data_IF_701100198838
#
_entry.id   IF_701100198838
#
_cell.length_a   1.000
_cell.length_b   1.000
_cell.length_c   1.000
_cell.angle_alpha   90.00
_cell.angle_beta   90.00
_cell.angle_gamma   90.00
#
_symmetry.space_group_name_H-M   'P 1'
#
loop_
_entity.id
_entity.type
_entity.pdbx_description
1 polymer ?
#
# COMPACT_ATOMS: atom_id res chain seq x y z
N UNK A 1 2.35 23.64 -11.46
CA UNK A 1 3.24 22.81 -12.36
C UNK A 1 4.67 23.39 -11.85
N UNK A 2 4.74 24.68 -11.45
CA UNK A 2 6.37 25.05 -11.09
C UNK A 2 7.21 23.88 -9.66
N UNK A 3 6.35 23.46 -8.98
CA UNK A 3 6.28 22.99 -7.76
C UNK A 3 7.14 21.42 -8.06
N UNK A 4 6.29 20.99 -9.26
CA UNK A 4 6.40 19.25 -9.35
C UNK A 4 7.62 19.17 -10.55
N UNK A 5 8.32 19.67 -11.12
CA UNK A 5 9.13 20.26 -11.40
C UNK A 5 10.35 20.38 -10.85
N UNK A 6 10.36 21.48 -9.69
CA UNK A 6 11.70 20.69 -8.90
C UNK A 6 11.52 19.90 -7.77
N UNK A 7 10.39 19.43 -7.54
CA UNK A 7 10.31 18.06 -6.67
C UNK A 7 11.40 17.33 -7.68
N UNK A 8 10.75 16.71 -8.71
CA UNK A 8 11.11 16.07 -10.00
C UNK A 8 12.74 16.27 -10.21
N UNK A 9 12.94 17.03 -10.11
CA UNK A 9 14.87 17.66 -9.84
C UNK A 9 15.60 16.88 -9.02
N UNK A 10 15.02 16.93 -7.70
CA UNK A 10 15.32 16.91 -6.94
C UNK A 10 15.82 15.48 -6.35
N UNK A 11 14.40 14.50 -6.72
CA UNK A 11 14.71 13.07 -6.61
C UNK A 11 15.80 13.16 -8.02
N UNK A 12 16.02 13.14 -9.23
CA UNK A 12 16.47 13.00 -10.02
C UNK A 12 18.24 13.34 -9.54
N UNK A 13 18.28 14.06 -8.77
CA UNK A 13 19.58 14.30 -8.33
C UNK A 13 19.93 13.41 -7.46
N UNK A 14 19.24 13.22 -6.14
CA UNK A 14 19.44 12.11 -5.23
C UNK A 14 19.63 10.74 -6.06
N UNK A 15 18.90 10.09 -6.56
CA UNK A 15 18.87 9.01 -7.36
C UNK A 15 20.59 9.16 -8.20
N UNK A 16 20.38 10.13 -8.49
CA UNK A 16 22.16 10.61 -9.22
C UNK A 16 23.49 10.39 -8.13
N UNK A 17 23.45 10.95 -6.95
CA UNK A 17 24.06 11.03 -5.88
C UNK A 17 24.42 9.87 -5.47
N UNK A 18 22.83 8.65 -5.38
CA UNK A 18 22.75 7.48 -4.78
C UNK A 18 23.29 6.28 -5.74
N UNK A 19 23.43 6.57 -6.96
CA UNK A 19 24.71 5.63 -8.20
C UNK A 19 25.74 5.70 -7.43
N UNK A 20 26.13 7.11 -7.13
CA UNK A 20 27.85 7.63 -7.31
C UNK A 20 27.91 7.10 -6.24
N UNK A 21 27.50 7.16 -4.92
CA UNK A 21 27.62 5.97 -3.98
C UNK A 21 27.66 4.84 -4.01
N UNK A 22 27.36 3.89 -4.63
CA UNK A 22 27.44 2.58 -5.33
C UNK A 22 28.62 2.37 -5.87
N UNK A 23 29.26 3.31 -7.16
CA UNK A 23 30.05 2.80 -7.85
C UNK A 23 31.19 3.61 -6.63
N UNK A 24 31.03 4.30 -5.84
CA UNK A 24 32.42 4.61 -4.94
C UNK A 24 32.45 3.25 -3.73
N UNK A 25 31.54 2.44 -3.60
CA UNK A 25 31.44 1.42 -2.40
C UNK A 25 31.67 0.50 -3.64
N UNK A 26 31.14 -0.11 -4.64
CA UNK A 26 31.84 -1.23 -5.66
C UNK A 26 33.41 -1.12 -5.76
N UNK A 27 33.57 0.15 -6.18
CA UNK A 27 35.18 0.64 -5.88
C UNK A 27 36.26 0.24 -4.44
N UNK A 28 35.67 0.63 -3.28
CA UNK A 28 35.91 0.39 -2.28
C UNK A 28 36.19 -1.02 -1.77
N UNK A 29 35.05 -1.95 -1.88
CA UNK A 29 35.02 -3.21 -2.02
C UNK A 29 35.77 -4.05 -2.56
N UNK A 30 36.62 -4.05 -4.15
CA UNK A 30 37.19 -4.05 -4.88
C UNK A 30 38.77 -4.00 -4.49
N UNK A 31 39.18 -2.49 -4.30
CA UNK A 31 40.45 -2.29 -3.47
C UNK A 31 40.55 -3.31 -2.29
N UNK A 32 39.38 -3.39 -0.96
CA UNK A 32 39.77 -4.04 0.13
C UNK A 32 40.00 -5.71 -0.63
N UNK A 33 38.85 -5.87 -1.45
CA UNK A 33 39.55 -7.37 -1.95
C UNK A 33 40.91 -7.67 -2.61
N UNK A 34 41.55 -6.70 -3.02
CA UNK A 34 43.33 -6.29 -3.57
C UNK A 34 44.01 -6.75 -1.70
N UNK A 35 43.56 -5.78 -1.28
CA UNK A 35 44.39 -5.96 -0.26
C UNK A 35 44.10 -6.91 0.78
N UNK A 36 43.42 -7.55 0.83
CA UNK A 36 43.08 -9.26 1.53
C UNK A 36 43.97 -10.17 0.71
N UNK A 37 43.73 -9.98 -0.49
CA UNK A 37 44.97 -10.66 -1.73
C UNK A 37 46.42 -10.45 -1.42
N UNK A 38 46.35 -9.25 -1.28
CA UNK A 38 48.37 -8.79 -0.63
C UNK A 38 48.68 -9.42 0.63
N UNK A 39 47.81 -9.27 1.75
CA UNK A 39 48.00 -9.81 3.04
C UNK A 39 48.28 -11.12 3.34
N UNK A 40 47.21 -12.17 2.46
CA UNK A 40 47.30 -13.55 2.01
C UNK A 40 49.31 -13.54 1.77
N UNK A 41 49.15 -13.06 0.67
CA UNK A 41 50.58 -13.17 -0.06
C UNK A 41 52.17 -12.89 0.92
N UNK A 42 51.65 -11.92 1.33
CA UNK A 42 52.69 -11.88 3.16
C UNK A 42 53.01 -12.94 3.55
N UNK A 43 51.91 -13.03 4.14
CA UNK A 43 51.59 -14.35 5.20
C UNK A 43 52.61 -15.80 4.02
N UNK A 44 51.90 -16.64 3.52
CA UNK A 44 52.76 -17.15 2.55
C UNK A 44 54.14 -17.05 1.98
N UNK A 45 54.96 -15.63 2.42
CA UNK A 45 56.48 -15.51 2.35
C UNK A 45 57.12 -15.84 3.77
N UNK A 46 56.47 -15.61 4.72
CA UNK A 46 57.30 -15.71 6.25
C UNK A 46 57.59 -17.42 6.42
N UNK A 47 57.31 -18.33 5.91
CA UNK A 47 56.84 -19.76 6.20
C UNK A 47 58.62 -20.46 5.98
N UNK A 48 59.01 -19.68 4.69
CA UNK A 48 60.56 -20.47 4.08
C UNK A 48 61.37 -19.66 4.39
N UNK A 49 61.87 -19.07 5.59
CA UNK A 49 63.50 -19.38 6.10
C UNK A 49 63.18 -19.93 7.47
N UNK A 50 63.94 -21.10 7.53
CA UNK A 50 64.18 -21.46 8.72
C UNK A 50 65.41 -22.58 8.50
N UNK A 51 66.31 -22.51 8.05
CA UNK A 51 67.79 -23.51 7.82
C UNK A 51 68.06 -24.14 9.70
N UNK A 52 68.29 -25.42 9.78
CA UNK A 52 68.80 -26.00 10.48
C UNK A 52 70.31 -26.63 10.03
N UNK A 53 71.03 -26.49 10.98
CA UNK A 53 72.12 -27.17 11.48
C UNK A 53 73.42 -27.28 12.95
N UNK A 54 73.70 -27.77 12.94
CA UNK A 54 74.44 -28.31 14.10
C UNK A 54 74.42 -29.56 15.01
N UNK A 55 74.65 -30.25 15.35
CA UNK A 55 74.43 -32.09 15.92
C UNK A 55 75.13 -32.01 17.45
N UNK A 56 74.83 -32.43 18.08
CA UNK A 56 75.23 -33.82 19.18
C UNK A 56 75.54 -33.17 20.57
N UNK A 57 76.22 -32.16 20.79
CA UNK A 57 75.97 -31.43 22.04
C UNK A 57 74.84 -31.63 22.75
N UNK A 58 73.66 -31.69 22.11
CA UNK A 58 71.83 -31.49 22.55
C UNK A 58 71.45 -32.69 23.07
N UNK A 59 71.69 -33.75 23.03
CA UNK A 59 71.59 -34.77 23.45
C UNK A 59 70.57 -34.54 25.39
N UNK A 60 71.20 -34.59 25.68
CA UNK A 60 70.55 -33.82 27.65
C UNK A 60 70.14 -32.27 27.49
N UNK A 61 71.13 -31.42 26.72
CA UNK A 61 70.19 -30.15 26.87
C UNK A 61 68.60 -30.69 26.31
N UNK A 62 68.66 -30.96 25.25
CA UNK A 62 67.51 -31.64 24.28
C UNK A 62 66.51 -32.66 24.62
N UNK A 63 66.66 -33.13 26.00
CA UNK A 63 65.63 -33.47 26.52
C UNK A 63 64.85 -32.59 27.31
N UNK A 64 65.55 -31.49 27.97
CA UNK A 64 64.97 -30.46 28.83
C UNK A 64 64.73 -29.71 28.39
N UNK A 65 65.66 -29.10 26.95
CA UNK A 65 64.94 -28.14 25.55
C UNK A 65 63.58 -28.75 25.44
N UNK A 66 63.50 -29.75 24.83
CA UNK A 66 62.41 -30.84 23.96
C UNK A 66 61.37 -30.81 25.42
N UNK A 67 61.21 -31.10 26.38
CA UNK A 67 60.27 -30.60 26.81
C UNK A 67 59.52 -29.40 27.32
N UNK A 68 60.50 -28.19 27.52
CA UNK A 68 60.42 -27.26 27.95
C UNK A 68 59.99 -25.92 26.37
N UNK A 69 60.91 -27.00 25.56
CA UNK A 69 60.74 -26.85 23.75
C UNK A 69 59.30 -27.23 23.22
N UNK A 70 58.99 -28.33 24.19
CA UNK A 70 57.26 -28.75 23.73
C UNK A 70 56.24 -27.84 24.24
N UNK A 71 56.77 -28.01 25.51
CA UNK A 71 55.60 -26.97 26.44
C UNK A 71 55.63 -25.30 26.04
N UNK A 72 56.84 -25.02 25.65
CA UNK A 72 56.38 -22.89 24.81
C UNK A 72 55.76 -23.54 23.60
N UNK A 73 56.13 -24.89 22.50
CA UNK A 73 55.38 -24.82 21.61
C UNK A 73 54.06 -25.16 21.42
N UNK A 74 53.97 -25.94 22.70
CA UNK A 74 52.35 -26.41 22.93
C UNK A 74 51.45 -25.09 22.79
N UNK A 75 52.49 -24.18 23.72
CA UNK A 75 51.37 -23.22 24.30
C UNK A 75 51.62 -22.07 23.63
N UNK A 76 52.93 -22.14 22.61
CA UNK A 76 52.97 -21.41 21.16
C UNK A 76 52.05 -21.54 20.16
N UNK A 77 52.09 -22.78 19.77
CA UNK A 77 51.04 -23.24 18.96
C UNK A 77 49.52 -23.63 18.97
N UNK A 78 49.02 -23.24 20.74
CA UNK A 78 47.80 -23.30 21.19
C UNK A 78 47.90 -21.85 21.31
N UNK A 79 48.24 -20.79 20.74
CA UNK A 79 48.05 -19.58 21.25
C UNK A 79 47.60 -19.28 19.88
N UNK A 80 49.01 -19.66 18.76
CA UNK A 80 48.70 -19.60 17.23
C UNK A 80 47.48 -20.10 16.24
N UNK A 81 46.93 -21.34 17.25
CA UNK A 81 45.47 -22.06 16.78
C UNK A 81 44.69 -21.03 17.51
N UNK A 82 44.49 -20.77 18.44
CA UNK A 82 43.29 -19.92 19.16
C UNK A 82 43.64 -18.51 18.05
N UNK A 83 44.91 -17.95 17.68
CA UNK A 83 44.44 -16.50 16.91
C UNK A 83 44.43 -16.84 15.28
N UNK A 84 44.77 -17.94 14.96
CA UNK A 84 44.37 -18.35 13.37
C UNK A 84 42.85 -18.58 13.09
N UNK A 85 42.72 -19.43 14.33
CA UNK A 85 41.04 -19.74 14.52
C UNK A 85 39.92 -18.27 14.88
N UNK A 86 40.60 -17.63 15.67
CA UNK A 86 39.66 -16.35 15.57
C UNK A 86 39.96 -14.99 14.61
N UNK A 87 41.12 -15.19 13.59
CA UNK A 87 41.30 -14.86 12.41
C UNK A 87 40.47 -15.78 11.12
N UNK A 88 39.93 -16.97 11.22
CA UNK A 88 39.58 -17.32 10.50
C UNK A 88 38.04 -16.97 10.88
N UNK A 89 37.24 -17.27 11.93
CA UNK A 89 36.28 -16.73 12.33
C UNK A 89 35.97 -15.31 11.84
N UNK A 90 36.27 -14.13 11.89
CA UNK A 90 36.61 -12.89 11.95
C UNK A 90 36.15 -12.89 10.22
N UNK A 91 37.49 -13.47 9.76
CA UNK A 91 37.00 -13.33 8.56
C UNK A 91 36.10 -14.67 7.50
N UNK A 92 35.72 -14.91 8.31
CA UNK A 92 34.29 -15.72 7.51
C UNK A 92 33.12 -14.89 8.17
N UNK A 93 33.17 -14.14 9.22
CA UNK A 93 32.30 -13.21 9.40
C UNK A 93 32.10 -12.14 8.75
N UNK A 94 33.65 -11.36 8.20
CA UNK A 94 33.63 -10.46 7.26
C UNK A 94 33.35 -10.55 5.92
N UNK A 95 33.14 -11.83 5.63
CA UNK A 95 32.89 -12.25 4.35
C UNK A 95 31.46 -12.28 4.14
N UNK A 96 30.89 -12.44 5.48
CA UNK A 96 29.55 -12.99 5.43
C UNK A 96 28.60 -11.57 5.38
N UNK A 97 29.09 -10.94 5.98
CA UNK A 97 29.02 -9.75 6.14
C UNK A 97 29.19 -8.80 4.37
N UNK A 98 30.34 -9.00 3.91
CA UNK A 98 30.28 -8.20 2.87
C UNK A 98 29.68 -8.77 1.74
N UNK A 99 29.42 -10.35 1.78
CA UNK A 99 28.12 -11.09 1.28
C UNK A 99 27.09 -10.62 1.16
N UNK A 100 26.47 -9.91 2.27
CA UNK A 100 25.15 -9.61 2.71
C UNK A 100 24.93 -7.68 2.19
N UNK A 101 26.28 -7.08 2.16
CA UNK A 101 26.07 -5.52 1.34
C UNK A 101 26.21 -5.82 0.04
N UNK A 102 26.97 -6.62 -0.42
CA UNK A 102 26.90 -6.96 -1.98
C UNK A 102 25.24 -6.92 -2.64
N UNK A 103 24.63 -8.27 -1.65
CA UNK A 103 23.57 -8.51 -1.60
C UNK A 103 22.29 -7.28 -1.82
N UNK A 104 22.62 -6.24 -0.80
CA UNK A 104 21.85 -5.09 -0.52
C UNK A 104 21.99 -4.32 -1.61
N UNK A 105 23.33 -4.59 -2.05
CA UNK A 105 23.54 -3.33 -2.85
C UNK A 105 22.93 -3.62 -4.43
N UNK A 106 22.88 -4.77 -4.57
CA UNK A 106 22.31 -5.80 -6.04
C UNK A 106 20.92 -5.46 -6.02
N UNK A 107 20.22 -5.50 -5.12
CA UNK A 107 19.15 -5.09 -4.24
C UNK A 107 18.28 -3.85 -4.51
N UNK A 108 19.11 -2.77 -4.10
CA UNK A 108 18.78 -1.50 -4.40
C UNK A 108 18.69 -1.12 -6.10
N UNK A 109 19.85 -1.83 -6.21
CA UNK A 109 20.27 -1.64 -8.32
C UNK A 109 19.34 -2.15 -8.68
N UNK A 110 18.82 -3.31 -8.48
CA UNK A 110 17.25 -3.31 -9.31
C UNK A 110 16.08 -3.37 -9.13
N UNK A 111 15.83 -2.39 -7.72
CA UNK A 111 15.00 -1.68 -7.10
C UNK A 111 14.83 -0.59 -7.75
N UNK A 112 15.84 0.05 -7.73
CA UNK A 112 16.21 1.36 -8.16
C UNK A 112 15.57 1.70 -10.17
N UNK A 113 16.19 0.71 -10.92
CA UNK A 113 16.17 0.13 -12.47
C UNK A 113 14.07 0.08 -12.56
N UNK A 114 13.56 -0.68 -11.52
CA UNK A 114 11.98 -1.10 -11.11
C UNK A 114 11.70 0.42 -10.74
N UNK A 115 12.36 0.97 -10.21
CA UNK A 115 11.78 2.76 -9.95
C UNK A 115 12.00 3.13 -11.29
N UNK A 116 12.58 3.67 -11.47
CA UNK A 116 12.37 4.47 -13.08
C UNK A 116 11.47 3.97 -13.85
N UNK A 117 11.42 2.53 -13.79
CA UNK A 117 10.73 2.57 -15.06
C UNK A 117 9.11 2.35 -14.89
N UNK A 118 8.71 3.21 -13.07
CA UNK A 118 7.80 3.29 -12.74
C UNK A 118 7.36 4.54 -13.07
N UNK A 119 8.41 5.31 -12.67
CA UNK A 119 8.46 6.93 -12.27
C UNK A 119 7.90 7.00 -14.23
N UNK A 120 8.77 6.38 -15.51
CA UNK A 120 8.35 6.64 -16.48
C UNK A 120 6.49 6.66 -16.65
N UNK A 121 5.74 5.74 -15.75
CA UNK A 121 4.61 5.21 -16.29
C UNK A 121 4.05 6.21 -15.52
N UNK A 122 4.20 7.63 -14.90
CA UNK A 122 3.94 8.24 -13.79
C UNK A 122 4.02 9.06 -15.09
N UNK A 123 5.03 10.09 -15.21
CA UNK A 123 5.59 10.58 -16.03
C UNK A 123 4.79 10.96 -17.59
N UNK A 124 4.33 9.69 -17.98
CA UNK A 124 3.49 9.16 -19.29
C UNK A 124 2.15 9.30 -18.60
N UNK A 125 1.62 10.07 -17.17
CA UNK A 125 0.09 9.91 -17.24
C UNK A 125 -0.57 7.89 -17.23
N UNK A 126 0.07 7.36 -17.39
CA UNK A 126 -0.43 5.93 -17.52
C UNK A 126 -1.20 5.15 -16.29
N UNK A 127 -1.95 6.31 -15.59
CA UNK A 127 -2.51 5.67 -15.02
C UNK A 127 -2.99 4.78 -14.19
N UNK A 128 -3.51 4.17 -15.01
CA UNK A 128 -4.04 2.73 -14.83
C UNK A 128 -3.04 1.64 -14.78
N UNK A 129 -1.88 1.84 -15.37
CA UNK A 129 -0.82 1.16 -15.53
C UNK A 129 -0.21 1.10 -13.81
N UNK A 130 -0.18 2.42 -13.57
CA UNK A 130 0.52 2.78 -12.31
C UNK A 130 -0.10 2.53 -11.23
N UNK A 131 -1.60 2.33 -11.22
CA UNK A 131 -2.55 1.94 -9.98
C UNK A 131 -2.69 -0.11 -10.17
N UNK A 132 -2.14 -0.07 -11.06
CA UNK A 132 -2.48 -1.90 -11.04
C UNK A 132 -1.07 -2.18 -10.58
N UNK A 133 0.13 -1.61 -11.34
CA UNK A 133 1.66 -2.14 -10.85
C UNK A 133 2.19 -1.28 -9.63
N UNK A 134 1.94 -0.51 -9.02
CA UNK A 134 1.78 -0.05 -7.37
C UNK A 134 2.10 -1.21 -5.89
N UNK A 135 0.97 -2.32 -6.25
CA UNK A 135 1.15 -3.19 -5.05
C UNK A 135 2.33 -4.16 -4.93
N UNK A 136 3.43 -4.38 -6.60
CA UNK A 136 4.29 -4.99 -6.53
C UNK A 136 5.70 -3.54 -6.20
N UNK A 137 5.23 -2.78 -6.80
CA UNK A 137 6.54 -1.61 -6.59
C UNK A 137 6.35 -1.20 -4.96
N UNK A 138 5.37 -1.34 -4.36
CA UNK A 138 5.62 -0.82 -3.07
C UNK A 138 6.51 -1.99 -2.16
N UNK A 139 6.52 -3.47 -2.49
CA UNK A 139 7.29 -4.62 -2.25
C UNK A 139 8.86 -4.12 -2.34
N UNK A 140 9.19 -3.28 -3.02
CA UNK A 140 10.68 -3.42 -3.79
C UNK A 140 11.70 -2.63 -2.55
N UNK A 141 12.83 -2.69 -2.50
CA UNK A 141 13.75 -1.76 -1.34
C UNK A 141 14.05 -0.18 -1.99
N UNK A 142 12.27 0.54 -2.26
CA UNK A 142 12.52 1.52 -2.30
C UNK A 142 13.02 2.62 -1.56
N UNK A 143 13.78 4.12 -1.24
CA UNK A 143 14.24 4.80 -0.11
C UNK A 143 12.77 5.37 0.38
N UNK A 144 12.73 6.00 1.18
CA UNK A 144 11.25 6.50 2.09
C UNK A 144 10.95 7.31 0.62
N UNK A 145 11.79 8.83 0.31
CA UNK A 145 11.15 9.52 -0.79
C UNK A 145 10.28 9.26 -1.87
N UNK A 146 11.13 7.91 -2.76
CA UNK A 146 10.47 7.43 -4.16
C UNK A 146 8.99 6.32 -3.19
N UNK A 147 8.96 5.76 -1.86
CA UNK A 147 7.80 5.34 -1.48
C UNK A 147 6.59 6.08 -1.26
N UNK A 148 7.28 7.14 -0.12
CA UNK A 148 5.80 8.30 -0.79
C UNK A 148 5.54 8.99 -2.01
N UNK A 149 6.34 9.43 -2.78
CA UNK A 149 5.68 10.14 -4.15
C UNK A 149 5.40 8.74 -4.76
N UNK A 150 5.54 7.45 -4.74
CA UNK A 150 4.96 6.49 -5.96
C UNK A 150 3.53 6.38 -4.78
N UNK A 151 3.52 6.67 -3.44
CA UNK A 151 2.28 6.32 -3.37
C UNK A 151 1.51 7.84 -2.99
N UNK A 152 1.78 8.46 -3.51
CA UNK A 152 1.36 10.25 -3.16
C UNK A 152 0.53 9.96 -4.84
N UNK A 153 1.07 9.58 -5.79
CA UNK A 153 0.86 9.49 -7.42
C UNK A 153 -0.02 8.95 -7.37
N UNK A 154 -0.22 6.97 -6.93
CA UNK A 154 -1.07 6.43 -6.67
C UNK A 154 -2.23 6.40 -5.76
N UNK A 155 -2.28 7.34 -5.28
CA UNK A 155 -3.76 7.91 -4.81
C UNK A 155 -4.20 8.90 -5.36
N UNK A 156 -3.81 9.43 -5.95
CA UNK A 156 -3.77 10.47 -6.75
C UNK A 156 -4.93 9.88 -8.41
N UNK A 157 -3.65 9.17 -8.96
CA UNK A 157 -4.47 8.41 -10.14
C UNK A 157 -5.67 7.72 -9.89
N UNK A 158 -5.85 7.27 -8.84
CA UNK A 158 -6.78 6.16 -7.77
C UNK A 158 -7.99 7.36 -7.77
N UNK A 159 -7.70 8.43 -7.34
CA UNK A 159 -9.01 9.25 -7.01
C UNK A 159 -9.43 9.71 -8.75
N UNK A 160 -8.06 10.24 -9.83
CA UNK A 160 -8.65 10.64 -10.66
C UNK A 160 -9.48 9.86 -11.55
N UNK A 161 -8.95 8.05 -11.46
CA UNK A 161 -9.51 7.34 -12.41
C UNK A 161 -11.16 6.97 -11.51
N UNK A 162 -11.11 7.22 -10.35
CA UNK A 162 -13.02 7.21 -9.94
C UNK A 162 -13.57 8.35 -10.21
N UNK A 163 -12.94 9.28 -9.92
CA UNK A 163 -14.14 10.43 -10.75
C UNK A 163 -14.24 10.49 -12.24
N UNK A 164 -13.20 10.22 -13.17
CA UNK A 164 -13.88 9.40 -14.71
C UNK A 164 -14.76 8.39 -14.58
N UNK A 165 -14.58 7.38 -14.07
CA UNK A 165 -15.68 6.64 -13.79
C UNK A 165 -16.94 6.98 -12.83
N UNK A 166 -17.21 7.99 -11.94
CA UNK A 166 -18.35 8.74 -11.76
C UNK A 166 -18.94 9.44 -12.96
N UNK A 167 -18.00 10.57 -13.41
CA UNK A 167 -18.81 11.28 -14.53
C UNK A 167 -19.51 10.80 -15.60
N UNK A 168 -18.63 9.06 -16.14
CA UNK A 168 -19.27 8.36 -17.12
C UNK A 168 -20.48 8.01 -16.76
N UNK A 169 -20.60 7.62 -15.42
CA UNK A 169 -22.02 7.05 -14.93
C UNK A 169 -22.82 8.20 -15.38
N UNK A 170 -22.63 9.14 -14.44
CA UNK A 170 -23.37 10.72 -14.59
C UNK A 170 -23.68 10.30 -16.25
N UNK A 171 -22.98 10.89 -17.08
CA UNK A 171 -23.17 10.73 -18.78
C UNK A 171 -24.44 9.54 -19.22
N UNK A 172 -24.04 8.42 -18.48
CA UNK A 172 -25.06 7.36 -18.87
C UNK A 172 -26.55 7.59 -18.33
N UNK A 173 -26.08 8.38 -16.65
CA UNK A 173 -27.71 7.69 -16.28
C UNK A 173 -28.19 9.44 -16.82
N UNK A 174 -28.15 10.07 -17.46
CA UNK A 174 -28.23 11.43 -17.67
C UNK A 174 -28.77 10.75 -19.41
N UNK A 175 -28.52 10.00 -20.17
CA UNK A 175 -28.78 8.70 -21.53
C UNK A 175 -30.13 8.11 -20.95
N UNK A 176 -30.42 7.43 -19.78
CA UNK A 176 -31.32 6.78 -19.26
C UNK A 176 -30.59 5.20 -19.31
N UNK A 177 -29.16 5.10 -19.34
CA UNK A 177 -28.83 4.23 -19.57
C UNK A 177 -28.24 3.38 -17.85
N UNK A 178 -29.26 3.09 -17.46
CA UNK A 178 -29.17 3.28 -15.30
C UNK A 178 -28.15 2.01 -15.27
N UNK A 179 -28.50 0.65 -15.96
CA UNK A 179 -28.08 -0.36 -16.33
C UNK A 179 -26.55 0.00 -16.53
N UNK A 180 -25.96 0.67 -17.23
CA UNK A 180 -24.58 0.42 -17.74
C UNK A 180 -23.99 1.71 -16.58
N UNK A 181 -24.67 2.82 -16.24
CA UNK A 181 -24.23 3.22 -15.11
C UNK A 181 -23.23 3.29 -13.82
N UNK A 182 -24.95 2.23 -13.57
CA UNK A 182 -24.34 1.65 -12.24
C UNK A 182 -22.92 0.68 -12.28
N UNK A 183 -22.94 0.10 -12.81
CA UNK A 183 -21.66 -0.46 -13.00
C UNK A 183 -20.32 0.61 -12.97
N UNK A 184 -20.76 1.76 -13.61
CA UNK A 184 -19.52 2.86 -13.24
C UNK A 184 -19.20 3.44 -11.98
N UNK A 185 -20.57 3.72 -11.68
CA UNK A 185 -20.43 4.27 -10.10
C UNK A 185 -19.41 3.20 -9.21
N UNK A 186 -20.49 1.81 -9.37
CA UNK A 186 -19.65 0.30 -8.45
C UNK A 186 -18.20 0.44 -8.82
N UNK A 187 -17.60 0.97 -10.15
CA UNK A 187 -16.38 1.31 -10.59
C UNK A 187 -15.54 2.11 -9.78
N UNK A 188 -16.73 3.46 -9.89
CA UNK A 188 -15.54 4.50 -8.86
C UNK A 188 -15.62 4.35 -7.48
N UNK A 189 -16.70 3.49 -6.68
CA UNK A 189 -16.43 3.40 -5.02
C UNK A 189 -15.40 2.22 -5.57
N UNK A 190 -15.18 1.34 -5.93
CA UNK A 190 -13.84 0.52 -5.92
C UNK A 190 -12.61 0.87 -6.47
N UNK A 191 -12.53 1.96 -6.93
CA UNK A 191 -11.45 2.53 -7.28
C UNK A 191 -11.04 3.43 -6.10
N UNK A 192 -11.68 4.48 -5.55
CA UNK A 192 -11.39 5.18 -4.31
C UNK A 192 -11.99 5.40 -3.34
N UNK A 193 -12.63 4.73 -2.82
CA UNK A 193 -13.69 4.53 -1.48
C UNK A 193 -13.76 5.59 -0.77
N UNK A 194 -12.69 6.45 -0.27
CA UNK A 194 -12.91 7.30 0.95
C UNK A 194 -12.28 8.92 -0.08
N UNK A 195 -12.76 9.06 -0.86
CA UNK A 195 -12.88 10.36 -1.85
C UNK A 195 -14.29 11.10 -1.12
N UNK A 196 -13.82 12.19 -1.31
CA UNK A 196 -14.78 13.62 -0.81
C UNK A 196 -15.79 13.07 -2.11
N UNK A 197 -15.87 12.67 -3.19
CA UNK A 197 -16.64 12.60 -4.12
C UNK A 197 -17.59 11.65 -3.68
N UNK A 198 -17.16 10.20 -2.98
CA UNK A 198 -17.98 9.34 -2.44
C UNK A 198 -19.35 9.31 -2.32
N UNK A 199 -20.13 9.80 -1.48
CA UNK A 199 -20.88 10.37 -1.25
C UNK A 199 -22.28 10.80 -2.41
N UNK A 200 -21.56 11.55 -2.68
CA UNK A 200 -22.31 11.97 -4.29
C UNK A 200 -22.18 10.66 -5.72
N UNK A 201 -21.55 10.24 -5.58
CA UNK A 201 -21.32 8.43 -6.39
C UNK A 201 -22.92 7.32 -6.11
N UNK A 202 -22.42 7.61 -4.43
CA UNK A 202 -23.13 6.62 -3.42
C UNK A 202 -25.09 6.95 -3.82
N UNK A 203 -25.01 8.27 -4.20
CA UNK A 203 -26.53 8.97 -4.41
C UNK A 203 -26.42 8.58 -5.69
N UNK A 204 -25.73 8.84 -6.32
CA UNK A 204 -26.27 8.36 -8.10
C UNK A 204 -26.83 7.25 -8.10
N UNK A 205 -25.59 6.27 -7.66
CA UNK A 205 -25.91 4.85 -7.60
C UNK A 205 -27.27 4.61 -6.97
N UNK A 206 -27.84 4.92 -6.36
CA UNK A 206 -28.85 4.43 -5.43
C UNK A 206 -30.18 5.00 -6.41
N UNK A 207 -29.79 5.90 -6.80
CA UNK A 207 -30.98 6.88 -8.09
C UNK A 207 -31.17 5.79 -9.38
N UNK A 208 -29.90 5.04 -9.64
CA UNK A 208 -29.82 4.51 -10.91
C UNK A 208 -30.23 3.03 -10.83
N UNK A 209 -29.94 2.45 -9.65
CA UNK A 209 -30.64 1.39 -8.66
C UNK A 209 -31.80 1.11 -8.54
N UNK A 210 -32.51 2.45 -8.51
CA UNK A 210 -33.94 2.43 -7.89
C UNK A 210 -34.96 2.58 -9.20
N UNK A 211 -33.88 3.52 -10.63
CA UNK A 211 -34.81 3.38 -11.51
C UNK A 211 -34.81 1.98 -12.13
N UNK A 212 -33.53 1.08 -11.46
CA UNK A 212 -33.95 -0.18 -12.50
C UNK A 212 -34.83 -1.36 -11.41
N UNK A 213 -35.30 -0.70 -10.79
CA UNK A 213 -36.20 -1.57 -9.91
C UNK A 213 -35.67 -2.25 -8.93
N UNK A 214 -34.90 -1.67 -8.54
CA UNK A 214 -33.93 -2.49 -7.27
C UNK A 214 -33.31 -1.76 -5.99
N UNK A 215 -34.85 -1.31 -5.56
CA UNK A 215 -34.85 -0.54 -4.28
C UNK A 215 -34.26 -0.25 -2.87
N UNK A 216 -34.36 -2.38 -3.02
CA UNK A 216 -33.76 -2.57 -1.76
C UNK A 216 -32.41 -2.69 -1.86
N UNK A 217 -31.48 -2.47 -3.05
CA UNK A 217 -29.81 -2.28 -3.08
C UNK A 217 -30.01 -0.79 -2.69
N UNK A 218 -30.54 0.00 -3.36
CA UNK A 218 -30.77 1.39 -3.32
C UNK A 218 -30.87 1.83 -2.10
N UNK A 219 -31.37 1.39 -1.15
CA UNK A 219 -31.88 1.71 0.15
C UNK A 219 -30.92 1.62 0.83
N UNK A 220 -29.64 0.54 0.85
CA UNK A 220 -28.52 0.60 1.25
C UNK A 220 -27.93 2.03 1.20
N UNK A 221 -27.51 2.25 0.19
CA UNK A 221 -26.87 3.18 -0.57
C UNK A 221 -27.51 4.67 0.10
N UNK A 222 -28.46 4.66 -0.52
CA UNK A 222 -29.07 5.76 0.48
C UNK A 222 -29.24 5.99 2.07
N UNK A 223 -28.84 4.98 2.46
CA UNK A 223 -29.27 5.39 3.84
C UNK A 223 -27.66 5.70 4.36
N UNK A 224 -26.66 4.71 3.44
CA UNK A 224 -25.10 5.78 3.87
C UNK A 224 -25.15 6.81 3.51
N UNK A 225 -25.59 7.35 2.52
CA UNK A 225 -25.81 9.26 2.06
C UNK A 225 -25.77 9.88 3.32
N UNK A 226 -27.34 9.20 3.75
CA UNK A 226 -27.90 9.86 4.99
C UNK A 226 -27.61 9.93 5.93
N UNK A 227 -26.89 9.23 6.46
CA UNK A 227 -26.15 8.74 8.12
C UNK A 227 -24.43 9.60 7.56
N UNK A 228 -24.05 9.07 6.92
CA UNK A 228 -22.23 9.59 6.98
C UNK A 228 -21.87 10.72 6.55
N UNK A 229 -22.31 11.10 5.14
CA UNK A 229 -22.01 12.48 4.90
C UNK A 229 -21.71 13.66 5.72
N UNK A 230 -21.25 14.77 5.68
CA UNK A 230 -21.02 15.90 6.52
C UNK A 230 -21.80 16.96 5.28
N UNK A 231 -21.97 16.95 4.06
CA UNK A 231 -22.58 17.88 3.56
C UNK A 231 -24.24 17.75 3.35
N UNK A 232 -24.65 18.80 4.02
CA UNK A 232 -26.18 19.20 4.68
C UNK A 232 -26.75 18.47 3.39
N UNK A 233 -26.60 19.51 2.15
CA UNK A 233 -27.78 19.32 1.04
C UNK A 233 -27.16 17.66 0.60
N UNK A 234 -26.84 17.09 0.41
CA UNK A 234 -26.63 15.73 -0.03
C UNK A 234 -27.43 14.82 1.16
N UNK A 235 -27.28 15.09 2.33
CA UNK A 235 -28.14 14.29 3.64
C UNK A 235 -29.28 14.49 3.47
N UNK A 236 -29.69 15.98 2.89
CA UNK A 236 -30.99 15.78 2.97
C UNK A 236 -31.54 14.75 1.67
N UNK A 237 -30.91 14.97 0.91
CA UNK A 237 -31.48 14.34 -0.62
C UNK A 237 -30.98 12.66 -0.21
N UNK A 238 -30.23 12.35 0.53
CA UNK A 238 -29.88 10.79 0.99
C UNK A 238 -31.17 10.72 1.59
N UNK A 239 -32.10 11.14 2.65
CA UNK A 239 -32.72 10.71 3.99
C UNK A 239 -34.15 10.89 2.60
N UNK A 240 -34.17 11.75 1.84
CA UNK A 240 -35.39 11.71 0.68
C UNK A 240 -34.99 10.53 -0.22
N UNK A 241 -34.37 9.90 -0.57
CA UNK A 241 -33.97 8.73 -1.37
C UNK A 241 -34.46 7.76 -0.70
N UNK A 242 -34.27 8.11 0.41
CA UNK A 242 -34.37 6.48 1.67
C UNK A 242 -35.81 6.19 1.55
N UNK A 243 -36.68 7.79 2.08
CA UNK A 243 -38.03 7.16 1.86
C UNK A 243 -38.82 6.98 0.56
N UNK A 244 -37.93 7.10 -0.43
CA UNK A 244 -38.81 6.54 -1.88
C UNK A 244 -37.90 5.48 -1.68
N UNK A 245 -37.07 4.90 -1.78
CA UNK A 245 -36.87 3.54 -1.64
C UNK A 245 -37.25 2.67 -0.90
N UNK A 246 -37.85 2.61 0.35
CA UNK A 246 -38.24 2.23 1.13
C UNK A 246 -39.45 2.24 1.21
N UNK A 247 -40.19 2.94 0.48
CA UNK A 247 -41.57 2.79 -0.20
C UNK A 247 -41.88 1.98 -1.42
N UNK A 248 -40.77 1.80 -2.58
CA UNK A 248 -40.73 0.77 -3.06
C UNK A 248 -40.98 -0.03 -2.78
N UNK A 249 -40.55 -0.89 -1.92
CA UNK A 249 -40.30 -1.59 -1.41
C UNK A 249 -41.17 -2.19 -0.44
N UNK A 250 -42.10 -1.50 -0.07
CA UNK A 250 -43.11 -1.69 0.86
C UNK A 250 -42.55 -1.79 2.39
N UNK A 251 -41.03 -0.73 2.51
CA UNK A 251 -41.49 -0.45 4.23
C UNK A 251 -41.80 0.83 4.07
N UNK A 252 -43.20 0.12 4.59
CA UNK A 252 -43.78 2.09 4.67
C UNK A 252 -43.36 3.00 6.35
N UNK A 253 -43.11 1.89 7.31
CA UNK A 253 -42.36 2.70 8.27
C UNK A 253 -40.87 3.28 7.80
N UNK A 254 -40.29 2.56 7.88
CA UNK A 254 -39.28 3.06 7.58
C UNK A 254 -38.87 4.63 6.78
N UNK A 255 -39.99 4.17 5.65
CA UNK A 255 -40.49 5.13 4.30
C UNK A 255 -41.13 6.61 5.47
N UNK A 256 -42.25 6.58 6.13
CA UNK A 256 -42.71 7.31 6.68
C UNK A 256 -41.52 8.17 7.86
N UNK A 257 -40.74 7.19 8.81
CA UNK A 257 -39.71 7.94 9.42
C UNK A 257 -38.68 8.68 8.87
N UNK A 258 -38.28 8.07 7.89
CA UNK A 258 -37.37 9.02 6.88
C UNK A 258 -37.88 10.44 5.87
N UNK A 259 -39.25 10.42 5.71
CA UNK A 259 -39.98 11.74 5.77
C UNK A 259 -40.26 12.93 7.22
N UNK A 260 -40.27 12.22 8.47
CA UNK A 260 -40.26 12.50 9.18
C UNK A 260 -39.26 13.32 9.62
N UNK A 261 -38.26 12.91 9.72
CA UNK A 261 -36.73 13.55 10.10
C UNK A 261 -36.19 14.33 9.23
N UNK A 262 -36.60 14.35 7.02
CA UNK A 262 -36.10 15.66 6.48
C UNK A 262 -37.02 16.20 6.75
N UNK A 263 -38.48 16.44 6.95
CA UNK A 263 -38.71 17.21 7.74
C UNK A 263 -38.99 18.47 8.55
N UNK A 264 -38.15 17.43 9.58
CA UNK A 264 -37.79 18.11 11.02
C UNK A 264 -36.33 18.73 10.77
N UNK A 265 -35.53 17.83 10.50
CA UNK A 265 -34.21 18.66 9.79
C UNK A 265 -34.35 19.96 9.09
N UNK A 266 -35.03 19.85 8.04
CA UNK A 266 -34.81 21.03 6.70
C UNK A 266 -36.23 21.73 6.46
N UNK A 267 -36.99 21.89 7.47
CA UNK A 267 -38.42 22.70 7.19
C UNK A 267 -38.70 23.71 6.07
N UNK A 268 -37.69 24.51 5.60
CA UNK A 268 -37.13 25.06 4.79
C UNK A 268 -36.96 24.79 3.46
N UNK A 269 -36.56 23.22 2.98
CA UNK A 269 -36.19 23.11 2.27
C UNK A 269 -36.88 22.47 0.77
N UNK A 270 -36.58 22.82 -0.34
CA UNK A 270 -37.71 22.54 -1.33
C UNK A 270 -37.97 20.74 -0.93
N UNK A 271 -37.23 19.78 -1.24
CA UNK A 271 -37.76 18.55 -0.70
C UNK A 271 -38.67 18.30 0.90
N UNK A 272 -38.74 19.21 1.55
CA UNK A 272 -39.31 18.61 2.55
C UNK A 272 -41.06 19.41 2.56
N UNK A 273 -41.49 20.36 1.31
CA UNK A 273 -42.19 20.72 0.85
C UNK A 273 -42.80 19.56 -0.07
N UNK A 274 -41.85 18.40 -0.73
CA UNK A 274 -42.46 17.38 -1.76
C UNK A 274 -42.87 16.54 -0.59
N UNK A 275 -41.76 16.18 0.46
CA UNK A 275 -41.96 15.17 1.46
C UNK A 275 -43.46 15.22 2.38
N UNK A 276 -43.72 16.16 2.48
CA UNK A 276 -45.32 16.68 3.63
C UNK A 276 -46.31 15.88 2.53
N UNK A 277 -46.78 15.92 1.30
CA UNK A 277 -47.60 14.95 0.87
C UNK A 277 -47.39 13.56 0.89
N UNK A 278 -46.09 13.21 0.29
CA UNK A 278 -45.60 12.15 0.46
C UNK A 278 -45.94 11.00 1.68
N UNK A 279 -45.39 11.99 3.06
CA UNK A 279 -46.06 11.54 4.12
C UNK A 279 -47.53 11.16 4.81
N UNK A 280 -48.11 12.19 4.20
CA UNK A 280 -49.28 11.85 4.20
C UNK A 280 -50.05 10.36 3.78
N UNK A 281 -49.37 10.15 2.02
CA UNK A 281 -49.85 9.31 1.49
C UNK A 281 -49.27 7.85 2.14
N UNK A 282 -48.00 7.92 2.54
CA UNK A 282 -47.50 6.96 3.12
C UNK A 282 -48.03 6.24 4.19
N UNK A 283 -48.17 7.46 5.11
CA UNK A 283 -48.87 7.16 6.50
C UNK A 283 -50.60 6.41 5.97
N UNK A 284 -51.15 7.19 4.99
CA UNK A 284 -52.83 5.89 5.03
C UNK A 284 -52.36 4.91 4.32
N UNK A 285 -51.54 4.60 3.55
CA UNK A 285 -51.05 3.39 3.15
C UNK A 285 -50.92 2.25 3.83
N UNK A 286 -50.14 2.65 5.04
CA UNK A 286 -49.44 2.12 6.05
C UNK A 286 -51.02 1.90 7.00
N UNK A 287 -51.83 2.60 7.23
CA UNK A 287 -53.45 2.27 7.72
C UNK A 287 -53.41 1.57 7.22
N UNK A 288 -54.13 1.50 6.21
CA UNK A 288 -55.04 0.72 5.40
C UNK A 288 -54.74 -0.60 5.11
N UNK A 289 -52.95 -0.97 4.74
CA UNK A 289 -52.25 -2.41 5.03
C UNK A 289 -52.45 -2.70 6.54
N UNK A 290 -52.15 -2.18 7.62
CA UNK A 290 -52.71 -2.23 8.69
C UNK A 290 -53.90 -3.06 9.14
N UNK A 291 -55.00 -2.49 8.56
CA UNK A 291 -56.69 -2.52 8.83
C UNK A 291 -56.62 -3.71 7.59
N UNK A 292 -56.30 -3.86 7.00
CA UNK A 292 -56.24 -5.11 5.78
C UNK A 292 -56.13 -6.67 6.82
N UNK A 293 -54.84 -6.23 7.06
CA UNK A 293 -54.11 -7.35 8.32
C UNK A 293 -55.10 -8.02 9.28
N UNK A 294 -55.46 -6.70 9.87
CA UNK A 294 -56.63 -7.27 10.65
C UNK A 294 -57.42 -7.62 10.47
N UNK A 295 -58.01 -7.62 9.29
CA UNK A 295 -59.43 -8.02 8.48
C UNK A 295 -59.66 -9.43 8.28
N UNK A 296 -58.63 -10.07 7.88
CA UNK A 296 -58.04 -11.45 7.42
C UNK A 296 -58.61 -12.11 8.59
N UNK A 297 -59.26 -13.09 7.87
CA UNK A 297 -60.09 -14.01 9.37
C UNK A 297 -59.00 -15.13 9.14
N UNK A 298 -58.93 -15.39 10.85
CA UNK A 298 -57.79 -16.46 10.76
C UNK A 298 -58.63 -17.79 10.43
N UNK A 299 -58.02 -18.38 9.59
CA UNK A 299 -58.21 -19.47 9.08
C UNK A 299 -57.44 -20.36 10.10
N UNK A 300 -58.72 -21.31 10.99
CA UNK A 300 -59.06 -21.88 12.19
C UNK A 300 -58.31 -23.30 11.36
N UNK A 301 -57.29 -24.06 11.55
CA UNK A 301 -56.59 -24.89 11.02
C UNK A 301 -58.27 -26.30 11.15
#
# INVERSE_FOLDING_TARGET
>A
MRDVDDEVRQIKKEIVESRGLIIKTNNLVNALGADIKSIAKRQAGYERRLNWNSGVAIAVIGVLSFVGLKLYFDAQTGAMRSDKLAAETAAEELRNDLGDEVRRASDRGTAAAKAAKYYDLIRARKRTEVVRDYPAMAKEALSPAEAAVFRDFEQQFRQDLSLEAYQKGLGLAEGKKHAEAIKRFEEALERYPNGSHIPAVKQSLALSLRREKRSAEALVYAQQVADQTTDVALQADGWWLVALCARDIGDLDTARDALKLLIKKWPRSALSRDARPLLREVTREAYLGKKAATAAPVSVP
#
